data_IF_628327265921
#
_entry.id   IF_628327265921
#
_cell.length_a   1.000
_cell.length_b   1.000
_cell.length_c   1.000
_cell.angle_alpha   90.00
_cell.angle_beta   90.00
_cell.angle_gamma   90.00
#
_symmetry.space_group_name_H-M   'P 1'
#
loop_
_entity.id
_entity.type
_entity.pdbx_description
1 polymer ?
#
# COMPACT_ATOMS: atom_id res chain seq x y z
N UNK A 1 -3.34 31.85 -75.36
CA UNK A 1 -2.16 31.67 -74.63
C UNK A 1 -2.41 31.75 -73.18
N UNK A 2 -2.21 30.44 -72.57
CA UNK A 2 -2.47 29.73 -70.97
C UNK A 2 -3.59 30.70 -69.82
N UNK A 3 -4.11 29.77 -69.93
CA UNK A 3 -5.10 29.68 -68.64
C UNK A 3 -3.61 29.50 -67.08
N UNK A 4 -3.50 30.47 -66.60
CA UNK A 4 -2.70 30.21 -65.13
C UNK A 4 -3.73 29.01 -64.33
N UNK A 5 -3.76 28.32 -64.05
CA UNK A 5 -4.49 27.21 -62.65
C UNK A 5 -3.50 27.57 -61.77
N UNK A 6 -3.68 27.96 -60.58
CA UNK A 6 -3.17 28.17 -59.15
C UNK A 6 -3.78 27.18 -58.68
N UNK A 7 -2.80 26.19 -57.92
CA UNK A 7 -3.23 24.80 -57.32
C UNK A 7 -2.64 24.96 -55.75
N UNK A 8 -3.83 25.09 -54.77
CA UNK A 8 -3.38 25.95 -53.46
C UNK A 8 -2.99 24.75 -52.74
N UNK A 9 -1.53 24.64 -52.20
CA UNK A 9 -1.26 23.55 -51.76
C UNK A 9 -1.24 23.83 -49.99
N UNK A 10 -2.96 23.55 -49.82
CA UNK A 10 -3.44 23.64 -48.25
C UNK A 10 -3.44 22.21 -47.68
N UNK A 11 -2.56 21.89 -46.57
CA UNK A 11 -2.82 21.05 -45.37
C UNK A 11 -2.66 19.73 -45.27
N UNK A 12 -1.60 19.43 -45.61
CA UNK A 12 -0.94 17.81 -45.02
C UNK A 12 -0.54 18.61 -44.05
N UNK A 13 0.14 19.41 -43.49
CA UNK A 13 0.82 20.42 -41.95
C UNK A 13 0.12 20.09 -41.15
N UNK A 14 -1.20 20.07 -41.40
CA UNK A 14 -2.39 20.73 -40.06
C UNK A 14 -2.64 19.21 -39.53
N UNK A 15 -2.46 18.01 -40.56
CA UNK A 15 -2.70 16.71 -39.83
C UNK A 15 -0.91 16.00 -38.78
N UNK A 16 -0.26 16.34 -39.50
CA UNK A 16 1.28 16.64 -38.81
C UNK A 16 1.02 16.73 -37.37
N UNK A 17 0.85 17.98 -37.90
CA UNK A 17 0.80 18.85 -36.08
C UNK A 17 -0.04 18.26 -35.01
N UNK A 18 -1.22 17.38 -35.50
CA UNK A 18 -2.07 17.23 -34.55
C UNK A 18 -1.75 15.61 -34.06
N UNK A 19 -1.24 15.01 -34.62
CA UNK A 19 -0.21 13.60 -34.22
C UNK A 19 0.77 13.98 -33.61
N UNK A 20 1.32 15.33 -33.87
CA UNK A 20 2.96 15.63 -32.68
C UNK A 20 2.09 16.14 -31.85
N UNK A 21 0.93 16.85 -31.36
CA UNK A 21 0.94 17.18 -30.48
C UNK A 21 -0.13 16.37 -29.23
N UNK A 22 -0.76 15.14 -30.10
CA UNK A 22 -1.20 13.56 -29.69
C UNK A 22 0.13 12.96 -28.97
N UNK A 23 1.15 13.23 -29.59
CA UNK A 23 2.42 12.24 -29.10
C UNK A 23 3.10 13.28 -27.65
N UNK A 24 2.57 14.79 -27.45
CA UNK A 24 2.85 15.31 -26.42
C UNK A 24 2.12 15.55 -25.21
N UNK A 25 1.04 14.60 -25.45
CA UNK A 25 0.30 14.04 -24.10
C UNK A 25 1.05 12.94 -23.39
N UNK A 26 2.30 13.50 -22.63
CA UNK A 26 2.89 12.81 -21.83
C UNK A 26 1.23 12.48 -20.28
N UNK A 27 0.30 11.72 -20.85
CA UNK A 27 -0.71 10.75 -19.91
C UNK A 27 0.35 10.89 -18.40
N UNK A 28 0.37 12.11 -17.91
CA UNK A 28 0.83 11.89 -16.34
C UNK A 28 -0.29 10.73 -15.41
N UNK A 29 -0.15 9.80 -15.64
CA UNK A 29 -0.65 8.81 -15.21
C UNK A 29 -1.03 9.55 -13.88
N UNK A 30 -2.21 9.77 -13.52
CA UNK A 30 -2.16 10.01 -11.95
C UNK A 30 -1.62 9.08 -10.72
N UNK A 31 -1.31 9.40 -10.44
CA UNK A 31 -0.83 8.16 -9.27
C UNK A 31 -1.77 7.64 -8.60
N UNK A 32 -1.54 6.30 -8.11
CA UNK A 32 -2.98 6.18 -7.06
C UNK A 32 -2.48 6.35 -5.69
N UNK A 33 -3.78 6.92 -5.00
CA UNK A 33 -3.43 7.41 -4.29
C UNK A 33 -3.29 6.27 -3.10
N UNK A 34 -2.70 5.85 -1.58
CA UNK A 34 -3.22 5.00 -0.68
C UNK A 34 -3.56 5.93 0.47
N UNK A 35 -4.21 5.90 1.30
CA UNK A 35 -4.69 5.99 2.55
C UNK A 35 -4.96 5.34 3.77
N UNK A 36 -4.30 5.38 4.86
CA UNK A 36 -4.61 4.80 6.18
C UNK A 36 -5.91 5.36 7.27
N UNK A 37 -6.86 4.45 7.48
CA UNK A 37 -8.12 4.89 7.82
C UNK A 37 -8.02 3.88 9.11
N UNK A 38 -8.50 4.32 10.39
CA UNK A 38 -9.15 3.82 11.76
C UNK A 38 -7.71 4.24 12.85
N UNK A 39 -7.26 4.99 12.69
CA UNK A 39 -6.47 5.55 13.90
C UNK A 39 -6.39 7.21 13.81
N UNK A 40 -7.50 7.92 13.66
CA UNK A 40 -7.97 9.43 14.19
C UNK A 40 -9.12 9.41 14.28
N UNK A 41 -9.57 9.57 15.75
CA UNK A 41 -11.13 9.62 16.20
C UNK A 41 -11.60 10.91 15.32
N UNK A 42 -11.30 11.78 14.37
CA UNK A 42 -11.92 12.87 14.52
C UNK A 42 -11.91 12.10 12.38
N UNK A 43 -11.68 11.35 12.05
CA UNK A 43 -11.70 11.41 10.48
C UNK A 43 -13.30 10.94 10.48
N UNK A 44 -13.66 10.90 8.96
CA UNK A 44 -15.12 10.70 8.96
C UNK A 44 -14.94 9.31 8.85
N UNK A 45 -16.29 8.75 8.21
CA UNK A 45 -16.15 7.16 8.28
C UNK A 45 -15.43 6.70 6.92
N UNK A 46 -15.64 5.07 6.88
CA UNK A 46 -14.64 4.58 6.11
C UNK A 46 -15.70 4.60 4.68
N UNK A 47 -16.85 5.04 4.40
CA UNK A 47 -17.85 5.24 3.67
C UNK A 47 -17.50 6.29 2.96
N UNK A 48 -17.44 7.62 3.70
CA UNK A 48 -17.09 8.58 3.92
C UNK A 48 -16.01 8.73 2.78
N UNK A 49 -14.39 7.86 3.43
CA UNK A 49 -13.48 7.98 2.93
C UNK A 49 -13.26 7.91 1.60
N UNK A 50 -14.06 6.75 0.82
CA UNK A 50 -13.51 6.00 -0.26
C UNK A 50 -15.17 6.76 -0.87
N UNK A 51 -16.16 7.74 -0.48
CA UNK A 51 -16.93 8.23 -1.62
C UNK A 51 -16.12 9.72 -2.36
N UNK A 52 -14.76 10.31 -1.72
CA UNK A 52 -14.20 11.20 -1.80
C UNK A 52 -13.84 11.32 -3.55
N UNK A 53 -13.59 9.90 -4.14
CA UNK A 53 -12.80 9.47 -5.50
C UNK A 53 -11.58 9.88 -4.99
N UNK A 54 -10.52 10.14 -4.40
CA UNK A 54 -9.26 10.30 -4.13
C UNK A 54 -8.20 9.09 -4.13
N UNK A 55 -8.68 7.83 -3.66
CA UNK A 55 -7.95 7.06 -2.98
C UNK A 55 -8.58 5.74 -3.64
N UNK A 56 -6.80 5.01 -3.99
CA UNK A 56 -7.55 3.63 -4.87
C UNK A 56 -7.30 2.61 -4.13
N UNK A 57 -6.62 2.55 -2.79
CA UNK A 57 -6.48 1.76 -1.77
C UNK A 57 -6.79 2.50 -0.34
N UNK A 58 -7.43 2.39 0.35
CA UNK A 58 -7.55 2.14 2.08
C UNK A 58 -6.93 0.87 3.08
N UNK A 59 -5.93 2.05 3.52
CA UNK A 59 -5.77 0.47 4.91
C UNK A 59 -6.34 0.54 5.79
N UNK A 60 -6.76 -0.34 6.73
CA UNK A 60 -7.56 -0.33 7.38
C UNK A 60 -6.34 -0.77 9.04
N UNK A 61 -6.50 0.37 9.24
CA UNK A 61 -4.60 0.53 10.54
C UNK A 61 -5.66 0.26 11.99
N UNK A 62 -5.44 -0.60 12.75
CA UNK A 62 -4.35 -1.52 12.66
C UNK A 62 -4.81 -3.47 12.85
N UNK A 63 -4.14 -4.13 12.50
CA UNK A 63 -3.85 -5.48 13.83
C UNK A 63 -2.68 -5.35 13.90
N UNK A 64 -2.30 -5.04 15.05
CA UNK A 64 -1.24 -4.38 16.31
C UNK A 64 -0.87 -5.11 17.14
N UNK A 65 -1.70 -6.31 17.25
CA UNK A 65 -0.75 -7.28 17.85
C UNK A 65 -0.94 -8.73 17.21
N UNK A 66 -0.04 -9.67 17.15
CA UNK A 66 -0.13 -10.62 16.41
C UNK A 66 1.43 -11.88 16.61
N UNK A 67 1.46 -12.83 16.33
CA UNK A 67 2.72 -13.69 16.36
C UNK A 67 3.48 -13.64 17.71
N UNK A 68 4.46 -14.70 18.15
CA UNK A 68 5.12 -14.91 19.16
C UNK A 68 4.12 -15.43 20.67
N UNK A 69 2.97 -15.91 19.96
CA UNK A 69 2.01 -16.32 21.04
C UNK A 69 1.47 -15.58 21.33
N UNK A 70 1.25 -14.29 21.12
CA UNK A 70 -0.08 -12.95 21.62
C UNK A 70 -1.73 -13.54 20.32
N UNK A 71 -2.11 -13.27 21.01
CA UNK A 71 -3.80 -12.88 20.56
C UNK A 71 -3.92 -11.82 19.31
N UNK A 72 -4.12 -11.93 18.45
CA UNK A 72 -4.62 -10.81 17.51
C UNK A 72 -5.22 -10.02 17.89
N UNK A 73 -4.84 -8.82 17.50
CA UNK A 73 -6.18 -7.77 18.02
C UNK A 73 -5.57 -6.48 17.01
N UNK A 74 -6.85 -6.15 16.82
CA UNK A 74 -7.62 -4.97 15.84
C UNK A 74 -8.22 -4.48 17.06
N UNK A 75 -6.89 -3.10 16.20
CA UNK A 75 -7.49 -1.28 17.07
C UNK A 75 -8.28 -0.09 15.59
N UNK A 76 -9.08 0.17 16.03
CA UNK A 76 -9.65 1.21 15.04
C UNK A 76 -10.03 2.19 16.08
N UNK A 77 -8.66 2.79 16.71
CA UNK A 77 -8.75 3.93 17.52
C UNK A 77 -10.14 4.15 17.97
N UNK A 78 -11.09 3.95 18.67
CA UNK A 78 -12.44 4.22 18.94
C UNK A 78 -13.53 4.09 18.28
N UNK A 79 -13.75 4.10 16.82
CA UNK A 79 -14.21 3.98 15.60
C UNK A 79 -15.00 2.40 15.82
N UNK A 80 -14.78 1.43 16.45
CA UNK A 80 -15.42 0.50 17.16
C UNK A 80 -14.28 -0.96 17.59
N UNK A 81 -14.98 -1.50 18.48
CA UNK A 81 -14.63 -2.86 19.53
C UNK A 81 -14.65 -3.95 18.71
N UNK A 82 -13.79 -4.65 18.40
CA UNK A 82 -13.65 -5.77 17.91
C UNK A 82 -14.04 -7.17 18.56
N UNK A 83 -14.00 -7.00 20.25
CA UNK A 83 -14.40 -7.71 21.17
C UNK A 83 -15.67 -7.87 21.51
N UNK A 84 -16.78 -6.98 21.23
CA UNK A 84 -17.73 -7.06 21.25
C UNK A 84 -19.04 -7.32 20.14
N UNK A 85 -18.44 -7.21 18.91
CA UNK A 85 -18.53 -7.69 17.73
C UNK A 85 -18.91 -6.24 16.80
N UNK A 86 -18.59 -5.03 17.78
CA UNK A 86 -19.34 -4.22 17.13
C UNK A 86 -18.72 -3.33 16.07
N UNK A 87 -17.11 -3.76 15.37
CA UNK A 87 -16.25 -3.34 14.05
C UNK A 87 -17.38 -4.27 13.71
N UNK A 88 -18.23 -5.41 12.96
CA UNK A 88 -18.89 -5.97 11.99
C UNK A 88 -19.69 -4.88 10.93
N UNK A 89 -20.16 -3.50 11.78
CA UNK A 89 -20.68 -2.25 11.41
C UNK A 89 -20.23 -2.04 10.27
N UNK A 90 -18.59 -2.08 9.89
CA UNK A 90 -17.38 -2.14 8.94
C UNK A 90 -17.86 -2.75 7.43
N UNK A 91 -18.63 -3.94 7.99
CA UNK A 91 -18.84 -4.79 6.46
C UNK A 91 -19.18 -3.86 5.79
N UNK A 92 -20.58 -3.24 5.47
CA UNK A 92 -21.21 -2.62 4.51
C UNK A 92 -20.13 -1.45 3.85
N UNK A 93 -19.90 -0.14 5.21
CA UNK A 93 -18.41 0.27 4.00
C UNK A 93 -17.58 -0.18 3.64
N UNK A 94 -16.93 -1.59 3.73
CA UNK A 94 -16.12 -2.14 3.14
C UNK A 94 -16.36 -2.37 1.97
N UNK A 95 -18.04 -2.96 1.93
CA UNK A 95 -18.31 -3.42 0.35
C UNK A 95 -18.60 -1.91 -0.38
N UNK A 96 -19.06 -1.07 0.13
CA UNK A 96 -19.24 0.01 -0.57
C UNK A 96 -17.74 0.92 -0.76
N UNK A 97 -16.95 0.72 -0.30
CA UNK A 97 -15.83 1.30 -1.04
C UNK A 97 -15.05 0.45 -2.00
N UNK A 98 -15.37 -1.41 -2.07
CA UNK A 98 -14.77 -1.94 -2.96
C UNK A 98 -15.60 -2.02 -4.79
N UNK A 99 -17.45 -1.58 -4.03
CA UNK A 99 -18.18 -0.98 -5.58
C UNK A 99 -17.32 0.05 -5.90
N UNK A 100 -17.22 0.85 -5.43
CA UNK A 100 -16.37 2.03 -5.84
C UNK A 100 -14.80 1.84 -6.81
N UNK A 101 -14.48 0.73 -6.24
CA UNK A 101 -13.47 0.74 -6.90
C UNK A 101 -11.89 0.53 -6.16
N UNK A 102 -12.28 0.66 -4.95
CA UNK A 102 -11.69 1.03 -3.72
C UNK A 102 -11.02 -0.11 -3.37
N UNK A 103 -9.87 -0.15 -3.34
CA UNK A 103 -9.07 -1.69 -2.23
C UNK A 103 -9.14 -1.61 -0.64
N UNK A 104 -9.67 -2.56 -0.24
CA UNK A 104 -9.35 -2.21 1.12
C UNK A 104 -8.50 -3.36 1.67
N UNK A 105 -7.68 -2.94 2.20
CA UNK A 105 -6.46 -3.51 2.59
C UNK A 105 -6.65 -3.70 3.96
N UNK A 106 -5.96 -4.88 4.67
CA UNK A 106 -5.99 -4.67 6.00
C UNK A 106 -4.05 -4.50 6.37
N UNK A 107 -4.16 -3.41 6.99
CA UNK A 107 -2.77 -3.36 7.99
C UNK A 107 -2.05 -3.75 9.24
N UNK A 108 -1.28 -4.69 8.85
CA UNK A 108 -0.71 -5.18 10.02
C UNK A 108 0.35 -4.58 10.44
N UNK A 109 1.14 -4.24 12.06
CA UNK A 109 1.38 -3.59 12.54
C UNK A 109 1.75 -2.40 12.94
N UNK A 110 2.12 -1.30 12.75
CA UNK A 110 2.20 -0.03 13.22
C UNK A 110 3.14 0.80 13.77
N UNK A 111 3.45 1.95 14.28
CA UNK A 111 4.30 2.58 15.09
C UNK A 111 3.83 2.05 16.54
N UNK A 112 2.97 1.52 17.16
CA UNK A 112 3.10 1.27 17.71
C UNK A 112 1.88 -0.16 17.88
N UNK A 113 2.36 -1.48 19.01
CA UNK A 113 1.99 -2.29 19.20
C UNK A 113 2.81 -3.18 20.06
N UNK A 114 2.22 -4.75 19.47
CA UNK A 114 3.31 -5.86 20.18
C UNK A 114 2.95 -6.80 18.78
N UNK A 115 4.07 -7.08 17.75
CA UNK A 115 3.80 -7.76 17.09
C UNK A 115 5.79 -7.94 16.83
N UNK A 116 5.79 -9.68 15.95
CA UNK A 116 6.89 -9.82 15.64
C UNK A 116 6.86 -11.31 15.51
N UNK A 117 7.41 -12.21 14.71
CA UNK A 117 7.60 -13.15 14.17
C UNK A 117 8.65 -14.12 14.59
N UNK A 118 8.17 -15.20 15.46
CA UNK A 118 9.35 -16.12 16.02
C UNK A 118 9.82 -17.17 15.03
N UNK A 119 9.22 -17.68 14.16
CA UNK A 119 9.42 -19.13 12.99
C UNK A 119 8.63 -18.80 12.03
N UNK A 120 8.72 -19.38 10.88
CA UNK A 120 7.98 -19.90 9.84
C UNK A 120 6.71 -20.43 10.41
N UNK A 121 6.78 -21.12 11.54
CA UNK A 121 5.12 -22.28 12.07
C UNK A 121 4.70 -20.99 12.28
N UNK A 122 5.26 -20.11 13.22
CA UNK A 122 4.20 -18.84 13.96
C UNK A 122 4.48 -17.87 12.66
N UNK A 123 4.62 -17.83 11.79
CA UNK A 123 4.46 -16.99 10.50
C UNK A 123 2.99 -17.36 10.18
N UNK A 124 3.01 -18.88 9.73
CA UNK A 124 1.98 -19.69 8.74
C UNK A 124 0.80 -19.39 9.81
N UNK A 125 1.12 -19.98 10.85
CA UNK A 125 -0.29 -19.58 12.26
C UNK A 125 -0.74 -18.07 12.01
N UNK A 126 -0.07 -17.18 12.11
CA UNK A 126 -0.48 -15.80 11.64
C UNK A 126 -1.17 -15.74 10.04
N UNK A 127 -0.35 -16.26 8.84
CA UNK A 127 -0.81 -15.90 8.21
C UNK A 127 -2.69 -16.80 7.75
N UNK A 128 -2.96 -18.40 8.60
CA UNK A 128 -4.10 -18.47 8.94
C UNK A 128 -4.86 -17.64 9.17
N UNK A 129 -4.44 -17.47 10.61
CA UNK A 129 -5.74 -16.15 11.58
C UNK A 129 -6.13 -15.09 10.43
N UNK A 130 -4.99 -14.19 9.88
CA UNK A 130 -5.24 -13.29 8.72
C UNK A 130 -6.22 -13.99 7.70
N UNK A 131 -5.90 -15.19 6.74
CA UNK A 131 -6.67 -15.65 5.87
C UNK A 131 -8.31 -15.98 6.46
N UNK A 132 -8.16 -16.54 7.18
CA UNK A 132 -9.49 -17.00 7.83
C UNK A 132 -10.57 -15.58 8.43
N UNK A 133 -9.54 -15.05 9.17
CA UNK A 133 -10.94 -13.78 10.24
C UNK A 133 -11.27 -12.87 8.77
N UNK A 134 -10.60 -11.83 7.75
CA UNK A 134 -10.41 -11.03 7.27
C UNK A 134 -10.75 -11.03 5.69
N UNK A 135 -9.74 -12.42 5.02
CA UNK A 135 -9.93 -12.74 3.93
C UNK A 135 -10.72 -14.00 3.47
N UNK A 136 -10.44 -14.98 2.51
CA UNK A 136 -11.36 -15.71 1.92
C UNK A 136 -11.61 -17.03 3.02
N UNK A 137 -10.52 -17.19 3.60
CA UNK A 137 -11.10 -18.10 4.53
C UNK A 137 -12.36 -18.08 5.73
N UNK A 138 -12.55 -19.24 6.67
CA UNK A 138 -13.75 -19.06 7.43
C UNK A 138 -13.69 -18.77 8.95
N UNK A 139 -14.07 -18.39 9.63
CA UNK A 139 -13.71 -18.29 10.94
C UNK A 139 -15.10 -18.18 11.56
N UNK A 140 -15.34 -18.58 12.70
CA UNK A 140 -16.50 -18.59 13.71
C UNK A 140 -16.73 -16.84 14.33
N UNK A 141 -15.73 -15.99 14.20
CA UNK A 141 -15.49 -14.95 14.80
C UNK A 141 -14.44 -14.06 14.09
N UNK A 142 -15.67 -13.07 13.23
CA UNK A 142 -14.65 -12.25 12.42
C UNK A 142 -14.81 -10.89 12.86
N UNK A 143 -13.66 -10.32 13.03
CA UNK A 143 -13.75 -8.95 13.20
C UNK A 143 -14.56 -7.93 12.87
N UNK A 144 -14.55 -8.38 11.71
CA UNK A 144 -15.20 -7.21 10.02
C UNK A 144 -16.52 -8.00 9.83
N UNK A 145 -17.14 -8.72 10.29
CA UNK A 145 -17.99 -9.15 9.87
C UNK A 145 -17.89 -10.28 8.48
N UNK A 146 -18.90 -10.52 7.67
CA UNK A 146 -18.65 -11.49 6.54
C UNK A 146 -17.76 -10.78 5.29
N UNK A 147 -17.36 -9.90 5.60
CA UNK A 147 -16.52 -8.86 4.50
C UNK A 147 -14.95 -9.73 4.27
N UNK A 148 -14.72 -9.16 3.23
CA UNK A 148 -13.58 -9.95 2.69
C UNK A 148 -12.90 -9.02 2.10
N UNK A 149 -11.56 -8.72 2.67
CA UNK A 149 -10.39 -7.99 2.25
C UNK A 149 -10.14 -8.40 0.76
N UNK A 150 -9.14 -7.01 0.34
CA UNK A 150 -8.20 -7.22 -0.51
C UNK A 150 -7.24 -7.31 -0.65
N UNK A 151 -6.47 -7.52 0.42
CA UNK A 151 -5.05 -8.13 0.96
C UNK A 151 -4.61 -7.48 2.61
N UNK A 152 -3.29 -7.24 2.24
CA UNK A 152 -2.59 -7.33 3.82
C UNK A 152 -1.37 -6.40 3.32
N UNK A 153 -1.07 -5.62 4.31
CA UNK A 153 -0.18 -4.35 4.29
C UNK A 153 0.46 -4.67 4.96
N UNK A 154 1.46 -4.21 5.22
CA UNK A 154 2.93 -5.00 5.65
C UNK A 154 3.36 -3.45 6.18
N UNK A 155 2.98 -2.90 6.99
CA UNK A 155 3.60 -2.12 7.96
C UNK A 155 4.25 -2.11 9.51
N UNK A 156 5.14 -3.01 8.96
CA UNK A 156 6.09 -3.77 10.04
C UNK A 156 7.22 -2.30 10.22
N UNK A 157 7.14 -1.52 11.73
CA UNK A 157 8.23 -0.19 11.98
C UNK A 157 9.07 -0.60 13.16
N UNK A 158 9.02 -2.37 13.59
CA UNK A 158 10.03 -3.01 14.86
C UNK A 158 9.30 -4.11 14.59
N UNK A 159 10.31 -4.97 15.80
CA UNK A 159 10.48 -6.36 15.75
C UNK A 159 11.44 -7.06 15.22
N UNK A 160 12.27 -6.37 14.38
CA UNK A 160 13.30 -6.77 13.47
C UNK A 160 12.88 -7.58 12.39
N UNK A 161 12.87 -8.48 11.19
CA UNK A 161 13.02 -8.52 9.60
C UNK A 161 12.13 -9.92 9.66
N UNK A 162 12.58 -11.08 10.71
CA UNK A 162 12.52 -12.42 10.38
C UNK A 162 11.00 -12.76 10.32
N UNK A 163 11.06 -13.37 8.91
CA UNK A 163 9.76 -14.70 8.70
C UNK A 163 8.76 -13.46 8.39
N UNK A 164 9.35 -12.07 8.28
CA UNK A 164 7.66 -11.30 7.35
C UNK A 164 8.01 -11.66 5.64
N UNK A 165 8.89 -12.70 5.07
CA UNK A 165 8.70 -13.19 3.26
C UNK A 165 7.88 -14.54 3.67
N UNK A 166 8.76 -15.29 4.79
CA UNK A 166 7.43 -16.37 4.91
C UNK A 166 5.68 -15.94 5.29
N UNK A 167 5.69 -14.78 6.06
CA UNK A 167 4.21 -15.05 6.41
C UNK A 167 3.40 -14.55 4.56
N UNK A 168 4.20 -13.09 3.92
CA UNK A 168 3.74 -13.24 2.59
C UNK A 168 3.74 -14.53 1.72
N UNK A 169 4.72 -15.29 1.64
CA UNK A 169 4.39 -16.42 1.12
C UNK A 169 3.35 -17.28 1.36
N UNK A 170 3.05 -17.32 2.24
CA UNK A 170 1.88 -18.11 3.03
C UNK A 170 0.00 -17.49 2.59
N UNK A 171 -0.09 -16.19 2.71
CA UNK A 171 -0.89 -15.34 2.05
C UNK A 171 -1.17 -15.09 1.09
N UNK A 172 -0.15 -14.72 0.13
CA UNK A 172 0.09 -15.51 -1.42
C UNK A 172 -0.46 -16.94 -1.49
N UNK A 173 0.03 -17.58 -1.10
CA UNK A 173 -0.22 -19.36 -1.66
C UNK A 173 -2.03 -19.51 -0.92
N UNK A 174 -2.37 -19.43 -0.32
CA UNK A 174 -3.65 -19.31 0.64
C UNK A 174 -5.05 -18.62 -0.67
N UNK A 175 -4.21 -16.96 -1.11
CA UNK A 175 -4.97 -16.73 -2.23
C UNK A 175 -4.78 -17.56 -3.53
N UNK A 176 -3.92 -17.97 -3.82
CA UNK A 176 -3.60 -18.71 -5.10
C UNK A 176 -4.04 -20.24 -5.55
N UNK A 177 -4.23 -21.05 -3.83
CA UNK A 177 -5.03 -21.82 -3.56
C UNK A 177 -6.71 -21.72 -3.85
N UNK A 178 -7.18 -20.35 -3.18
CA UNK A 178 -8.69 -20.13 -3.21
C UNK A 178 -8.91 -19.56 -4.84
N UNK A 179 -7.82 -19.41 -5.59
CA UNK A 179 -8.59 -19.05 -7.07
C UNK A 179 -8.66 -17.42 -6.65
N UNK A 180 -8.14 -16.59 -6.05
CA UNK A 180 -8.26 -15.19 -5.05
C UNK A 180 -7.37 -14.41 -5.45
N UNK A 181 -7.00 -13.49 -5.97
CA UNK A 181 -5.85 -13.10 -5.51
C UNK A 181 -6.25 -12.11 -4.38
N UNK A 182 -4.83 -12.01 -3.34
CA UNK A 182 -4.41 -10.97 -2.32
C UNK A 182 -3.56 -10.33 -2.52
N UNK A 183 -3.79 -9.12 -2.60
CA UNK A 183 -2.58 -8.14 -2.36
C UNK A 183 -1.82 -8.03 -1.51
N UNK A 184 -0.60 -7.61 -2.16
CA UNK A 184 0.54 -7.69 -0.87
C UNK A 184 1.01 -6.39 -0.66
N UNK A 185 1.37 -5.30 0.50
CA UNK A 185 2.00 -4.38 0.42
C UNK A 185 2.54 -4.00 1.42
N UNK A 186 3.42 -2.92 1.14
CA UNK A 186 4.40 -2.78 1.99
C UNK A 186 4.61 -1.15 2.46
N UNK A 187 4.71 -0.83 3.94
CA UNK A 187 4.82 0.70 4.20
C UNK A 187 6.62 0.70 5.00
N UNK A 188 7.62 0.15 3.92
CA UNK A 188 9.05 0.89 4.72
C UNK A 188 9.25 1.82 4.58
N UNK A 189 10.32 1.96 5.84
CA UNK A 189 10.54 3.45 6.17
C UNK A 189 12.00 4.16 5.12
N UNK A 190 12.12 4.74 4.75
CA UNK A 190 12.93 5.82 3.32
C UNK A 190 14.04 5.05 3.26
N UNK A 191 14.80 4.62 4.58
CA UNK A 191 16.23 4.36 4.60
C UNK A 191 16.35 2.75 3.81
N UNK A 192 17.41 2.71 3.18
CA UNK A 192 17.39 1.37 2.14
C UNK A 192 18.62 0.64 2.22
N UNK A 193 18.65 -0.60 2.54
CA UNK A 193 17.08 -1.29 2.86
C UNK A 193 16.96 -1.00 4.34
N UNK A 194 15.47 -1.58 4.00
CA UNK A 194 14.59 -1.01 5.20
C UNK A 194 14.36 -2.39 6.27
N UNK A 195 14.98 -2.11 6.92
CA UNK A 195 14.99 -3.16 8.23
C UNK A 195 14.40 -3.87 8.91
N UNK A 196 13.18 -3.73 8.77
CA UNK A 196 11.44 -4.56 9.57
C UNK A 196 11.08 -5.05 8.18
N UNK A 197 11.28 -4.82 6.69
CA UNK A 197 10.65 -5.60 5.88
C UNK A 197 11.38 -5.97 4.79
N UNK A 198 12.78 -4.92 4.57
CA UNK A 198 13.53 -5.47 3.70
C UNK A 198 13.37 -6.87 3.19
N UNK A 199 13.54 -7.74 3.94
CA UNK A 199 13.71 -9.23 4.13
C UNK A 199 12.51 -9.87 3.20
N UNK A 200 11.33 -9.23 3.41
CA UNK A 200 10.09 -9.55 2.92
C UNK A 200 10.27 -9.09 1.72
N UNK A 201 10.31 -7.81 1.08
CA UNK A 201 10.62 -7.20 -0.02
C UNK A 201 11.31 -8.32 -1.26
N UNK A 202 12.30 -8.97 -0.81
CA UNK A 202 13.27 -9.80 -1.45
C UNK A 202 12.57 -10.94 -2.43
N UNK A 203 11.61 -11.20 -1.49
CA UNK A 203 10.22 -12.58 -2.16
C UNK A 203 9.75 -11.90 -3.72
N UNK A 204 9.65 -10.62 -4.05
CA UNK A 204 8.94 -10.78 -4.89
C UNK A 204 7.65 -10.34 -5.09
N UNK A 205 6.85 -10.63 -3.94
CA UNK A 205 5.49 -11.20 -3.90
C UNK A 205 4.53 -9.89 -3.68
N UNK A 206 5.29 -8.39 -3.30
CA UNK A 206 4.59 -7.34 -2.88
C UNK A 206 4.06 -6.48 -4.57
N UNK A 207 2.89 -6.18 -4.27
CA UNK A 207 2.41 -5.19 -5.32
C UNK A 207 2.66 -3.77 -5.30
N UNK A 208 2.24 -3.12 -4.16
CA UNK A 208 2.79 -2.16 -3.89
C UNK A 208 3.53 -1.87 -3.17
N UNK A 209 4.40 -1.04 -2.91
CA UNK A 209 5.54 -0.29 -2.11
C UNK A 209 5.14 1.09 -1.39
N UNK A 210 4.66 1.58 -0.72
CA UNK A 210 4.64 3.08 -0.23
C UNK A 210 5.63 3.13 0.90
N UNK A 211 7.23 3.89 0.46
CA UNK A 211 8.29 3.97 1.16
C UNK A 211 7.58 5.35 2.04
N UNK A 212 7.56 5.07 3.38
CA UNK A 212 7.30 6.31 4.13
C UNK A 212 8.71 7.48 4.02
N UNK A 213 8.49 8.31 4.05
CA UNK A 213 9.31 9.64 3.71
C UNK A 213 9.16 10.77 4.81
N UNK A 214 8.77 10.40 5.65
CA UNK A 214 9.23 10.82 6.77
C UNK A 214 9.64 10.39 8.17
N UNK A 215 10.11 11.57 8.93
CA UNK A 215 10.71 10.57 10.70
C UNK A 215 11.70 9.82 10.32
N UNK A 216 12.61 10.47 9.08
CA UNK A 216 13.83 10.20 8.93
C UNK A 216 14.89 11.09 8.16
N UNK A 217 15.09 12.27 8.91
CA UNK A 217 15.76 13.12 8.40
C UNK A 217 17.03 12.63 7.31
N UNK A 218 17.86 11.81 7.25
CA UNK A 218 18.95 11.16 5.99
C UNK A 218 17.82 10.92 4.74
N UNK A 219 16.86 10.79 5.00
CA UNK A 219 16.09 10.81 2.99
C UNK A 219 14.80 11.02 3.31
N UNK A 220 14.21 12.00 4.21
CA UNK A 220 12.99 13.27 4.04
C UNK A 220 13.12 14.19 3.30
N UNK A 221 12.41 15.14 3.36
CA UNK A 221 11.92 16.59 2.61
C UNK A 221 12.76 16.77 4.00
N UNK A 222 13.49 18.70 3.87
CA UNK A 222 13.74 19.10 4.84
C UNK A 222 13.52 20.51 4.38
N UNK A 223 12.94 21.43 5.42
CA UNK A 223 12.99 22.77 4.88
C UNK A 223 13.55 23.74 4.25
N UNK A 224 15.28 23.26 5.30
CA UNK A 224 16.66 24.22 4.80
C UNK A 224 16.76 22.53 3.43
N UNK A 225 16.96 21.72 3.67
CA UNK A 225 17.98 20.55 2.85
C UNK A 225 17.17 20.40 1.31
N UNK A 226 15.91 20.96 1.39
CA UNK A 226 14.99 20.75 0.00
C UNK A 226 14.44 18.99 -0.06
N UNK A 227 14.12 18.80 -1.09
CA UNK A 227 14.33 17.21 -1.60
C UNK A 227 15.32 16.73 -2.09
N UNK A 228 16.61 17.18 -1.92
CA UNK A 228 17.66 15.86 -2.02
C UNK A 228 17.53 14.79 -1.26
N UNK A 229 17.11 14.87 0.00
CA UNK A 229 17.73 13.57 0.31
C UNK A 229 16.40 12.02 0.14
N UNK A 230 15.22 13.04 -0.44
CA UNK A 230 14.40 11.81 -0.54
C UNK A 230 14.53 11.83 -1.93
N UNK A 231 14.67 12.68 -2.94
CA UNK A 231 15.37 12.18 -4.30
C UNK A 231 16.47 10.94 -4.34
N UNK A 232 17.46 11.44 -3.56
CA UNK A 232 18.36 10.44 -3.38
C UNK A 232 17.73 8.99 -2.74
N UNK A 233 17.23 8.64 -2.03
CA UNK A 233 16.67 7.94 -1.54
C UNK A 233 15.35 7.15 -1.96
N UNK A 234 15.07 7.69 -3.12
CA UNK A 234 13.79 7.60 -4.20
C UNK A 234 14.32 6.59 -4.89
N UNK A 235 15.83 7.29 -5.50
CA UNK A 235 16.92 6.53 -6.77
C UNK A 235 17.16 5.51 -6.18
N UNK A 236 17.34 5.13 -5.14
CA UNK A 236 17.99 3.58 -4.10
C UNK A 236 16.86 2.97 -4.34
N UNK A 237 15.53 3.22 -3.65
CA UNK A 237 14.07 2.09 -3.48
C UNK A 237 14.38 2.28 -4.95
N UNK A 238 14.24 2.66 -6.06
CA UNK A 238 13.71 2.42 -7.52
C UNK A 238 14.88 1.90 -8.51
N UNK A 239 16.12 2.23 -8.18
CA UNK A 239 17.44 1.29 -8.24
C UNK A 239 17.49 -0.44 -7.78
N UNK A 240 16.85 -0.51 -7.03
CA UNK A 240 16.97 -1.84 -6.10
C UNK A 240 15.34 -2.90 -6.44
N UNK A 241 14.80 -2.07 -6.94
CA UNK A 241 13.52 -2.38 -7.53
C UNK A 241 13.36 -2.60 -9.22
N UNK A 242 14.23 -2.33 -9.52
CA UNK A 242 14.60 -2.73 -11.51
C UNK A 242 14.97 -4.21 -11.56
N UNK A 243 14.25 -4.54 -12.72
CA UNK A 243 14.78 -5.98 -13.03
C UNK A 243 16.25 -5.98 -13.72
N UNK A 244 17.36 -6.30 -13.31
CA UNK A 244 18.30 -6.58 -13.77
C UNK A 244 18.11 -8.03 -14.61
N UNK A 245 18.57 -7.69 -15.94
CA UNK A 245 18.23 -8.37 -17.55
C UNK A 245 19.41 -9.62 -16.84
N UNK A 246 18.91 -11.04 -17.52
CA UNK A 246 19.62 -11.97 -17.06
C UNK A 246 18.96 -13.20 -16.04
N UNK A 247 18.10 -14.15 -16.05
CA UNK A 247 18.19 -15.43 -15.96
C UNK A 247 18.33 -15.77 -14.59
N UNK A 248 17.42 -15.75 -13.86
CA UNK A 248 16.16 -16.24 -13.29
C UNK A 248 15.07 -16.00 -12.34
N UNK A 249 14.31 -16.64 -12.36
CA UNK A 249 12.82 -16.39 -12.24
C UNK A 249 12.93 -15.75 -10.52
N UNK A 250 11.93 -14.74 -10.01
CA UNK A 250 12.12 -14.19 -8.64
C UNK A 250 12.85 -12.51 -8.24
N UNK A 251 12.22 -11.79 -9.46
CA UNK A 251 12.27 -10.56 -8.83
C UNK A 251 11.50 -10.02 -9.27
N UNK A 252 11.55 -8.60 -8.23
CA UNK A 252 10.81 -7.69 -7.82
C UNK A 252 9.65 -7.55 -9.09
N UNK A 253 8.92 -7.32 -9.35
CA UNK A 253 7.94 -6.76 -10.85
C UNK A 253 7.98 -5.82 -10.44
N UNK A 254 8.00 -4.82 -11.57
CA UNK A 254 7.59 -3.25 -11.98
C UNK A 254 6.60 -2.76 -11.50
N UNK A 255 6.22 -2.86 -10.17
CA UNK A 255 5.22 -2.87 -9.69
C UNK A 255 5.33 -1.44 -8.72
N UNK A 256 6.65 -1.27 -8.15
CA UNK A 256 6.95 0.48 -7.68
C UNK A 256 5.94 1.06 -8.41
N UNK A 257 4.60 1.32 -8.60
CA UNK A 257 3.97 2.15 -8.98
C UNK A 257 3.81 3.22 -7.41
N UNK A 258 4.90 4.38 -7.53
CA UNK A 258 5.05 5.00 -6.61
C UNK A 258 3.18 5.36 -6.25
N UNK A 259 2.87 4.80 -5.17
CA UNK A 259 1.36 5.18 -4.82
C UNK A 259 1.89 6.02 -2.92
N UNK A 260 1.55 7.55 -3.63
CA UNK A 260 1.31 8.30 -2.09
C UNK A 260 1.00 7.80 -1.07
N UNK A 261 0.84 7.37 0.13
CA UNK A 261 0.55 7.07 0.95
C UNK A 261 0.60 8.08 2.30
N UNK A 262 -0.63 8.47 2.65
CA UNK A 262 -0.47 9.55 3.71
C UNK A 262 -1.21 8.71 5.18
N UNK A 263 -0.88 9.24 6.06
CA UNK A 263 -1.19 9.22 7.63
C UNK A 263 -1.99 10.14 8.39
N UNK A 264 -3.11 10.72 8.19
CA UNK A 264 -3.56 11.65 9.40
C UNK A 264 -3.13 11.29 10.97
N UNK A 265 -2.48 11.96 10.91
CA UNK A 265 -2.09 12.66 12.64
C UNK A 265 -0.10 11.81 12.90
N UNK A 266 0.20 11.51 11.92
CA UNK A 266 1.62 11.17 11.85
C UNK A 266 2.12 13.16 11.71
N UNK A 267 2.19 13.76 13.13
CA UNK A 267 2.90 14.77 13.34
C UNK A 267 4.39 14.45 14.11
N UNK A 268 5.40 14.95 13.46
CA UNK A 268 6.40 14.89 14.11
C UNK A 268 6.43 15.85 15.85
N UNK A 269 6.84 14.93 16.71
CA UNK A 269 7.28 15.73 18.01
C UNK A 269 7.48 17.38 17.91
N UNK A 270 6.99 18.32 17.43
CA UNK A 270 7.05 19.60 17.62
C UNK A 270 8.14 19.86 18.93
N UNK A 271 8.77 19.84 19.31
CA UNK A 271 9.61 20.06 20.54
C UNK A 271 8.39 21.20 21.29
N UNK A 272 8.35 20.64 22.64
CA UNK A 272 7.57 22.12 23.45
C UNK A 272 8.63 22.28 23.57
N UNK A 273 8.81 24.66 23.68
CA UNK A 273 9.20 24.98 23.63
C UNK A 273 8.57 25.28 25.31
N UNK A 274 9.42 25.04 26.06
CA UNK A 274 9.70 25.91 27.54
C UNK A 274 11.12 26.65 27.51
#
# INVERSE_FOLDING_TARGET
MATSSLSNPTKPCCFLFFFLLSSLLHCSRAGRIAVYWGQNGNEGTLAETCATGNYAFVNLAFLCSFGSSRTPQLNLAGHCDPYSNACTNLTRDIRLCQANGVKVILSIGGGAGAYSLSSKDDARQVAAYIWNNYLGGTSSARPLGDAVLDGVDFDIEGGGPSYYGDLAKYLWAYGAKAGKKVYLTAAPQCPYPDASVGEALETGLFDYVWVQFYNNPPCQYSRTGGAANLEESWRRWTRGSTPRTSSSAYRLRPSLRAAGSFRPGASSPTSSRR
#
